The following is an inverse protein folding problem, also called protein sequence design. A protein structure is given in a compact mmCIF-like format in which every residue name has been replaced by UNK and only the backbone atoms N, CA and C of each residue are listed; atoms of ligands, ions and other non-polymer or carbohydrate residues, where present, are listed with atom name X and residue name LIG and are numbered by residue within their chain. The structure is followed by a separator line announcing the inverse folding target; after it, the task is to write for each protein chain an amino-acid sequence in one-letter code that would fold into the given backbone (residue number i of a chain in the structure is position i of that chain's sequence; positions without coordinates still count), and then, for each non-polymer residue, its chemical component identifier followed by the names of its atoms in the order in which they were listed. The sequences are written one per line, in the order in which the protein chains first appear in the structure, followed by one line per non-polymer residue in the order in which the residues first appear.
data_IF_435352296727
#
_entry.id   IF_435352296727
#
_cell.length_a   1.000
_cell.length_b   1.000
_cell.length_c   1.000
_cell.angle_alpha   90.00
_cell.angle_beta   90.00
_cell.angle_gamma   90.00
#
_symmetry.space_group_name_H-M   'P 1'
#
loop_
_entity.id
_entity.type
_entity.pdbx_description
1 polymer ?
#
# COMPACT_ATOMS: atom_id res chain seq x y z
N UNK A 1 -5.30 5.81 4.56
CA UNK A 1 -6.13 6.31 4.13
C UNK A 1 -6.44 7.04 5.88
N UNK A 2 -6.27 8.31 5.43
CA UNK A 2 -6.50 9.33 6.61
C UNK A 2 -8.25 10.14 6.52
N UNK A 3 -8.71 9.79 5.80
CA UNK A 3 -10.59 10.40 5.78
C UNK A 3 -11.06 9.97 6.87
N UNK A 4 -12.05 10.29 6.96
CA UNK A 4 -13.06 9.91 7.66
C UNK A 4 -13.76 8.45 7.69
N UNK A 5 -13.26 7.46 9.00
CA UNK A 5 -13.19 6.44 9.46
C UNK A 5 -12.26 5.96 8.84
N UNK A 6 -10.98 6.58 8.35
CA UNK A 6 -9.39 6.16 7.99
C UNK A 6 -8.94 5.93 9.45
N UNK A 7 -7.58 5.31 9.25
CA UNK A 7 -6.71 5.33 10.27
C UNK A 7 -6.23 6.79 10.95
N UNK A 8 -6.29 6.79 11.78
CA UNK A 8 -5.74 8.01 12.36
C UNK A 8 -6.71 9.70 12.31
N UNK A 9 -7.55 9.39 12.01
CA UNK A 9 -8.81 10.33 11.76
C UNK A 9 -9.01 11.40 12.67
N UNK A 10 -9.28 10.71 14.21
CA UNK A 10 -9.11 11.29 15.08
C UNK A 10 -8.32 12.37 15.21
N UNK A 11 -7.21 12.21 15.04
CA UNK A 11 -6.08 12.84 15.46
C UNK A 11 -5.56 14.01 14.24
N UNK A 12 -6.35 13.72 12.89
CA UNK A 12 -5.79 14.87 11.97
C UNK A 12 -6.77 15.53 11.78
N UNK A 13 -8.01 14.81 11.83
CA UNK A 13 -9.15 15.94 11.42
C UNK A 13 -9.30 16.41 9.74
N UNK A 14 -9.70 17.52 9.65
CA UNK A 14 -10.08 18.12 8.36
C UNK A 14 -8.52 18.09 7.70
N UNK A 15 -7.48 18.22 8.36
CA UNK A 15 -6.08 18.18 7.39
C UNK A 15 -6.14 16.90 6.62
N UNK A 16 -6.65 16.17 6.76
CA UNK A 16 -6.02 14.74 6.10
C UNK A 16 -5.82 15.14 4.07
N UNK A 17 -6.55 15.89 3.52
CA UNK A 17 -6.60 15.88 2.15
C UNK A 17 -4.91 16.98 2.45
N UNK A 18 -4.27 17.25 2.73
CA UNK A 18 -3.05 17.82 3.08
C UNK A 18 -2.24 16.95 2.71
N UNK A 19 -2.29 15.39 3.33
CA UNK A 19 -1.04 14.40 3.23
C UNK A 19 -1.45 13.01 3.00
N UNK A 20 -2.80 12.50 3.25
CA UNK A 20 -3.05 11.06 2.75
C UNK A 20 -3.10 10.97 1.60
N UNK A 21 -2.19 9.52 2.01
CA UNK A 21 -1.86 9.28 0.31
C UNK A 21 -3.20 8.58 -0.66
N UNK A 22 -3.71 8.47 -0.04
CA UNK A 22 -5.63 7.77 -1.10
C UNK A 22 -6.09 8.65 -1.32
N UNK A 23 -5.89 10.18 -0.81
CA UNK A 23 -6.65 11.44 -1.09
C UNK A 23 -5.93 11.79 -2.18
N UNK A 24 -4.46 12.02 -2.22
CA UNK A 24 -3.90 12.70 -2.75
C UNK A 24 -3.08 12.07 -4.45
N UNK A 25 -3.76 10.55 -4.66
CA UNK A 25 -3.48 10.01 -6.25
C UNK A 25 -3.90 11.19 -7.12
N UNK A 26 -3.05 11.52 -7.91
CA UNK A 26 -3.28 12.47 -9.32
C UNK A 26 -2.19 11.36 -10.63
N UNK A 27 -2.78 12.27 -11.91
CA UNK A 27 -2.05 11.50 -12.53
C UNK A 27 -1.29 11.65 -12.75
N UNK A 28 0.20 10.30 -12.92
CA UNK A 28 1.35 10.31 -13.43
C UNK A 28 1.84 10.16 -11.57
N UNK A 29 0.79 9.71 -10.52
CA UNK A 29 1.43 9.53 -9.95
C UNK A 29 2.22 7.81 -9.81
N UNK A 30 3.65 7.85 -9.05
CA UNK A 30 4.34 6.30 -9.61
C UNK A 30 4.00 5.42 -8.98
N UNK A 31 4.96 4.22 -9.61
CA UNK A 31 4.29 3.47 -9.88
C UNK A 31 4.42 2.60 -8.04
N UNK A 32 3.22 2.31 -7.70
CA UNK A 32 3.22 1.51 -6.18
C UNK A 32 3.05 -0.04 -5.70
N UNK A 33 3.94 -0.29 -5.11
CA UNK A 33 3.84 -2.16 -4.53
C UNK A 33 3.33 -1.87 -3.08
N UNK A 34 2.23 -2.59 -2.74
CA UNK A 34 1.76 -2.88 -1.33
C UNK A 34 1.15 -3.90 -0.79
N UNK A 35 2.30 -4.58 0.21
CA UNK A 35 2.43 -5.81 0.89
C UNK A 35 1.48 -5.38 2.25
N UNK A 36 0.13 -6.31 2.53
CA UNK A 36 -0.41 -5.99 3.86
C UNK A 36 -0.56 -7.59 4.33
N UNK A 37 -1.15 -7.73 5.59
CA UNK A 37 -1.51 -8.78 6.03
C UNK A 37 -3.22 -8.67 6.41
N UNK A 38 -3.79 -9.86 6.15
CA UNK A 38 -5.23 -10.15 6.10
C UNK A 38 -5.90 -10.07 7.45
N UNK A 39 -4.65 -9.77 8.47
CA UNK A 39 -5.41 -9.69 9.96
C UNK A 39 -4.69 -8.88 10.33
N UNK A 40 -4.49 -8.00 9.37
CA UNK A 40 -4.08 -6.04 9.91
C UNK A 40 -5.49 -5.95 10.70
N UNK A 41 -5.23 -5.31 11.77
CA UNK A 41 -6.00 -4.63 12.76
C UNK A 41 -6.64 -2.84 12.52
N UNK A 42 -5.18 -2.75 12.04
CA UNK A 42 -5.27 -1.30 11.84
C UNK A 42 -5.50 -0.89 10.07
N UNK A 43 -5.64 -1.24 9.44
CA UNK A 43 -5.71 -1.28 7.66
C UNK A 43 -6.43 -2.32 7.31
N UNK A 44 -7.72 -2.07 6.47
CA UNK A 44 -8.24 -2.94 6.03
C UNK A 44 -8.15 -3.50 4.89
N UNK A 45 -8.10 -4.65 4.02
CA UNK A 45 -8.23 -4.98 2.80
C UNK A 45 -8.31 -4.08 1.58
N UNK A 46 -9.48 -3.37 1.93
CA UNK A 46 -10.20 -2.88 1.59
C UNK A 46 -10.05 -1.51 0.84
N UNK A 47 -9.33 -1.20 2.29
CA UNK A 47 -8.54 0.42 1.66
C UNK A 47 -7.73 0.33 1.05
N UNK A 48 -7.02 -0.81 0.59
CA UNK A 48 -5.56 -0.76 -0.39
C UNK A 48 -6.30 -1.47 -1.55
N UNK A 49 -7.62 -2.27 -1.77
CA UNK A 49 -7.92 -2.43 -3.18
C UNK A 49 -8.54 -1.07 -3.31
N UNK A 50 -9.17 -0.21 -2.76
CA UNK A 50 -9.71 1.00 -3.18
C UNK A 50 -8.55 1.85 -3.81
N UNK A 51 -7.33 1.64 -2.99
CA UNK A 51 -6.09 2.88 -3.65
C UNK A 51 -5.38 2.33 -4.72
N UNK A 52 -5.53 1.18 -5.35
CA UNK A 52 -5.05 0.30 -6.15
C UNK A 52 -5.87 0.73 -7.14
N UNK A 53 -7.57 0.37 -7.11
CA UNK A 53 -8.74 1.37 -7.82
C UNK A 53 -8.29 3.01 -8.43
N UNK A 54 -7.81 3.19 -7.43
CA UNK A 54 -7.69 4.78 -7.47
C UNK A 54 -6.40 4.99 -8.44
N UNK A 55 -5.53 4.30 -8.43
CA UNK A 55 -4.13 4.48 -9.08
C UNK A 55 -4.36 4.08 -10.73
N UNK A 56 -4.85 2.83 -10.71
CA UNK A 56 -5.30 2.86 -11.85
C UNK A 56 -6.67 3.49 -12.81
N UNK A 57 -7.68 4.19 -12.15
CA UNK A 57 -8.11 5.23 -12.78
C UNK A 57 -7.53 6.17 -13.12
N UNK A 58 -6.11 6.56 -12.49
CA UNK A 58 -5.66 7.85 -13.07
C UNK A 58 -4.34 7.27 -13.80
N UNK A 59 -4.18 6.12 -14.77
CA UNK A 59 -3.31 5.29 -15.40
C UNK A 59 -2.30 5.08 -14.58
N UNK A 60 -1.73 4.96 -13.49
CA UNK A 60 -0.71 4.45 -12.93
C UNK A 60 -0.70 3.16 -12.33
N UNK A 61 0.66 2.43 -12.30
CA UNK A 61 0.45 1.11 -11.77
C UNK A 61 0.49 1.02 -10.76
N UNK A 62 -0.41 0.09 -9.89
CA UNK A 62 -1.00 0.12 -8.52
C UNK A 62 -0.27 -1.96 -8.72
N UNK A 63 0.11 -2.55 -7.83
CA UNK A 63 0.26 -4.40 -7.02
C UNK A 63 -0.18 -4.16 -5.40
N UNK A 64 -0.92 -4.75 -5.21
CA UNK A 64 -0.94 -5.67 -4.13
C UNK A 64 -1.59 -6.93 -3.96
N UNK A 65 -0.70 -7.01 -2.49
CA UNK A 65 -0.32 -8.44 -2.14
C UNK A 65 -0.75 -8.69 -1.09
N UNK A 66 -1.50 -9.33 -0.85
CA UNK A 66 -2.84 -10.03 0.23
C UNK A 66 -1.70 -11.38 0.93
N UNK A 67 -1.11 -11.00 2.09
CA UNK A 67 -0.48 -12.41 3.15
C UNK A 67 -1.22 -12.86 3.87
N UNK A 68 -1.63 -14.06 4.11
CA UNK A 68 -2.67 -14.33 4.62
C UNK A 68 -2.21 -14.95 6.08
N UNK A 69 -3.42 -14.59 6.99
CA UNK A 69 -3.02 -14.97 8.09
C UNK A 69 -2.05 -13.75 8.73
N UNK A 70 -1.36 -13.15 8.09
CA UNK A 70 -1.06 -11.94 8.76
C UNK A 70 -1.20 -10.67 9.49
N UNK A 71 -0.41 -10.29 10.31
CA UNK A 71 -0.89 -9.34 11.04
C UNK A 71 0.16 -7.82 10.66
N UNK A 72 -0.35 -6.31 11.19
CA UNK A 72 0.37 -5.57 11.13
C UNK A 72 2.16 -5.74 11.38
N UNK A 73 2.90 -5.40 10.75
CA UNK A 73 4.81 -5.69 10.71
C UNK A 73 4.57 -6.88 10.35
N UNK A 74 4.04 -8.26 10.30
CA UNK A 74 5.06 -9.49 9.95
C UNK A 74 5.95 -9.54 9.43
N UNK A 75 6.25 -8.53 8.38
CA UNK A 75 7.26 -8.41 7.19
C UNK A 75 8.76 -8.84 8.39
N UNK A 76 8.82 -7.68 9.42
CA UNK A 76 10.35 -7.46 9.79
C UNK A 76 11.15 -8.75 10.17
N UNK A 77 10.59 -9.88 10.22
CA UNK A 77 11.49 -11.54 10.57
C UNK A 77 11.48 -12.48 9.88
N UNK A 78 12.17 -13.48 9.81
CA UNK A 78 11.52 -14.81 9.69
C UNK A 78 11.07 -15.08 7.51
N UNK A 79 10.82 -15.65 7.26
CA UNK A 79 10.04 -15.96 6.30
C UNK A 79 9.35 -15.22 5.16
N UNK A 80 8.26 -13.94 6.22
CA UNK A 80 7.94 -13.10 5.62
C UNK A 80 8.79 -11.78 5.45
N UNK A 81 9.65 -11.54 5.89
CA UNK A 81 11.07 -11.21 5.77
C UNK A 81 11.43 -11.31 4.22
N UNK A 82 11.59 -12.39 3.87
CA UNK A 82 11.86 -13.04 2.59
C UNK A 82 11.23 -12.77 1.32
N UNK A 83 10.04 -13.33 1.83
CA UNK A 83 9.19 -13.26 0.74
C UNK A 83 8.69 -11.69 0.22
N UNK A 84 8.83 -10.63 1.07
CA UNK A 84 8.73 -9.16 1.06
C UNK A 84 9.93 -8.66 0.50
N UNK A 85 10.74 -8.74 0.37
CA UNK A 85 12.10 -8.53 -0.25
C UNK A 85 12.02 -8.90 -1.63
N UNK A 86 11.87 -10.47 -1.86
CA UNK A 86 11.45 -10.91 -2.61
C UNK A 86 10.45 -10.19 -3.65
N UNK A 87 9.64 -10.04 -3.36
CA UNK A 87 8.13 -9.13 -3.76
C UNK A 87 8.44 -7.69 -4.00
N UNK A 88 9.38 -7.14 -3.56
CA UNK A 88 10.24 -5.35 -3.38
C UNK A 88 11.24 -5.92 -4.49
N UNK A 89 11.91 -6.41 -4.60
CA UNK A 89 12.71 -6.77 -5.88
C UNK A 89 11.95 -7.51 -7.16
N UNK A 90 11.04 -8.01 -7.30
CA UNK A 90 10.41 -8.08 -8.51
C UNK A 90 9.94 -6.92 -8.96
N UNK A 91 9.33 -6.67 -8.33
CA UNK A 91 8.32 -5.07 -8.46
C UNK A 91 9.67 -4.09 -8.63
N UNK A 92 10.43 -4.19 -8.38
CA UNK A 92 12.10 -2.97 -8.59
C UNK A 92 12.44 -3.23 -10.32
N UNK A 93 12.54 -4.37 -10.36
CA UNK A 93 13.36 -5.09 -11.59
C UNK A 93 11.92 -4.82 -12.43
N UNK A 94 10.48 -4.76 -12.55
CA UNK A 94 9.77 -4.91 -13.63
C UNK A 94 9.69 -3.32 -13.86
N UNK A 95 9.88 -2.30 -13.05
CA UNK A 95 10.47 -0.82 -13.05
C UNK A 95 11.11 -0.56 -13.78
N UNK A 96 12.37 -1.63 -13.84
CA UNK A 96 13.35 -1.05 -14.41
C UNK A 96 14.54 -0.08 -13.59
N UNK A 97 14.07 -0.23 -12.04
CA UNK A 97 15.18 0.74 -11.19
C UNK A 97 16.35 0.07 -10.80
N UNK A 98 16.11 -1.39 -10.84
CA UNK A 98 17.41 -2.33 -10.43
C UNK A 98 17.70 -3.89 -11.91
N UNK A 99 18.54 -3.78 -11.96
CA UNK A 99 19.31 -4.93 -12.85
C UNK A 99 18.40 -6.28 -12.73
N UNK A 100 18.10 -7.03 -13.94
CA UNK A 100 17.55 -8.46 -13.42
C UNK A 100 18.77 -9.38 -13.09
#
# INVERSE_FOLDING_TARGET
DNGPGGYGHDRIKDKYPEFSPLHNITQNAPPTLIMLGDKDKLIPVATMEEYKKRMQQVGSECEVIIYKDQGHGFFNRGESFKQTLEAAETFLKKQGFIKQ
#
